data_IF_509262929552
#
_entry.id   IF_509262929552
#
_cell.length_a   1.000
_cell.length_b   1.000
_cell.length_c   1.000
_cell.angle_alpha   90.00
_cell.angle_beta   90.00
_cell.angle_gamma   90.00
#
_symmetry.space_group_name_H-M   'P 1'
#
loop_
_entity.id
_entity.type
_entity.pdbx_description
1 polymer ?
#
# COMPACT_ATOMS: atom_id res chain seq x y z
N UNK A 1 -8.46 14.23 -9.29
CA UNK A 1 -10.03 15.14 -8.92
C UNK A 1 -11.16 14.13 -10.33
N UNK A 2 -11.78 13.86 -9.52
CA UNK A 2 -13.11 13.17 -10.12
C UNK A 2 -13.35 11.88 -9.58
N UNK A 3 -13.28 11.19 -8.36
CA UNK A 3 -13.83 9.66 -7.66
C UNK A 3 -13.57 8.89 -8.83
N UNK A 4 -14.50 7.52 -8.58
CA UNK A 4 -14.57 6.36 -9.23
C UNK A 4 -15.17 6.33 -10.24
N UNK A 5 -16.13 7.58 -10.29
CA UNK A 5 -16.66 7.56 -11.75
C UNK A 5 -15.99 8.12 -12.86
N UNK A 6 -15.77 9.54 -12.62
CA UNK A 6 -14.93 10.24 -13.92
C UNK A 6 -13.36 9.27 -14.06
N UNK A 7 -12.70 8.32 -13.04
CA UNK A 7 -12.06 7.22 -13.26
C UNK A 7 -12.33 6.07 -14.26
N UNK A 8 -13.49 6.26 -14.19
CA UNK A 8 -14.44 4.77 -15.16
C UNK A 8 -14.13 5.31 -16.40
N UNK A 9 -14.79 6.40 -16.59
CA UNK A 9 -15.47 6.92 -17.92
C UNK A 9 -13.73 7.33 -18.67
N UNK A 10 -13.13 7.60 -17.87
CA UNK A 10 -11.07 7.74 -18.48
C UNK A 10 -10.72 6.74 -18.43
N UNK A 11 -11.16 5.52 -18.68
CA UNK A 11 -10.72 4.18 -19.10
C UNK A 11 -11.17 3.70 -20.12
N UNK A 12 -10.66 2.74 -20.88
CA UNK A 12 -11.75 2.13 -22.34
C UNK A 12 -12.80 0.57 -21.04
N UNK A 13 -13.85 0.93 -21.83
CA UNK A 13 -14.81 -0.36 -21.81
C UNK A 13 -14.47 -1.64 -21.31
N UNK A 14 -13.47 -1.92 -21.97
CA UNK A 14 -13.01 -3.51 -21.62
C UNK A 14 -11.98 -2.99 -19.87
N UNK A 15 -11.69 -2.36 -19.63
CA UNK A 15 -10.78 -2.04 -18.09
C UNK A 15 -12.29 -2.11 -17.14
N UNK A 16 -13.17 -1.07 -17.79
CA UNK A 16 -14.36 -0.64 -16.87
C UNK A 16 -14.97 -2.54 -16.40
N UNK A 17 -15.29 -3.04 -17.66
CA UNK A 17 -15.68 -4.51 -17.34
C UNK A 17 -14.84 -5.68 -16.70
N UNK A 18 -13.44 -4.95 -16.62
CA UNK A 18 -12.36 -5.82 -15.78
C UNK A 18 -12.57 -5.44 -14.31
N UNK A 19 -12.79 -3.90 -14.44
CA UNK A 19 -13.32 -3.72 -13.00
C UNK A 19 -14.23 -4.55 -12.04
N UNK A 20 -15.40 -4.22 -12.99
CA UNK A 20 -16.70 -4.59 -12.53
C UNK A 20 -16.64 -6.20 -12.09
N UNK A 21 -16.04 -7.33 -13.04
CA UNK A 21 -15.92 -8.55 -12.82
C UNK A 21 -14.67 -9.01 -11.86
N UNK A 22 -14.10 -8.44 -12.18
CA UNK A 22 -12.53 -9.21 -11.26
C UNK A 22 -12.23 -8.16 -9.60
N UNK A 23 -12.57 -6.96 -9.94
CA UNK A 23 -12.71 -6.03 -8.40
C UNK A 23 -12.84 -7.23 -7.41
N UNK A 24 -13.90 -7.74 -7.62
CA UNK A 24 -14.57 -7.95 -6.14
C UNK A 24 -14.11 -9.36 -5.66
N UNK A 25 -13.57 -10.07 -7.10
CA UNK A 25 -13.16 -11.57 -6.62
C UNK A 25 -11.32 -11.07 -6.12
N UNK A 26 -11.15 -9.79 -6.27
CA UNK A 26 -9.59 -10.06 -5.52
C UNK A 26 -9.65 -9.22 -4.03
N UNK A 27 -10.62 -8.10 -4.30
CA UNK A 27 -11.35 -7.68 -2.82
C UNK A 27 -12.36 -8.07 -2.07
N UNK A 28 -12.84 -9.20 -1.74
CA UNK A 28 -13.62 -9.75 -1.39
C UNK A 28 -14.44 -9.82 0.07
N UNK A 29 -15.50 -10.47 0.57
CA UNK A 29 -15.61 -10.14 1.87
C UNK A 29 -14.60 -10.48 2.84
N UNK A 30 -13.99 -11.23 2.76
CA UNK A 30 -12.65 -11.62 3.79
C UNK A 30 -12.12 -10.73 4.10
N UNK A 31 -11.34 -9.78 2.53
CA UNK A 31 -10.83 -8.69 3.09
C UNK A 31 -11.30 -7.75 3.78
N UNK A 32 -12.65 -7.20 3.49
CA UNK A 32 -13.46 -6.60 4.47
C UNK A 32 -13.60 -6.87 6.19
N UNK A 33 -13.60 -8.36 6.21
CA UNK A 33 -14.12 -8.53 7.18
C UNK A 33 -12.51 -8.39 8.00
N UNK A 34 -11.34 -8.24 7.31
CA UNK A 34 -9.82 -8.22 8.20
C UNK A 34 -9.72 -6.76 8.11
N UNK A 35 -10.04 -5.77 7.36
CA UNK A 35 -10.14 -4.32 7.67
C UNK A 35 -11.34 -3.93 8.48
N UNK A 36 -12.27 -4.88 9.27
CA UNK A 36 -12.51 -4.42 10.04
C UNK A 36 -12.76 -4.92 11.58
N UNK A 37 -11.20 -5.98 11.20
CA UNK A 37 -10.91 -6.72 12.46
C UNK A 37 -9.33 -5.88 12.77
N UNK A 38 -8.91 -5.00 11.72
CA UNK A 38 -7.32 -4.26 11.95
C UNK A 38 -8.17 -3.08 12.39
N UNK A 39 -9.03 -2.27 12.12
CA UNK A 39 -9.48 -1.13 12.68
C UNK A 39 -10.29 -1.25 14.41
N UNK A 40 -10.54 -2.37 14.53
CA UNK A 40 -10.91 -3.26 16.36
C UNK A 40 -9.80 -2.85 17.03
N UNK A 41 -8.59 -3.95 16.16
CA UNK A 41 -7.37 -3.72 16.92
C UNK A 41 -6.69 -2.73 17.07
N UNK A 42 -6.96 -1.44 16.13
CA UNK A 42 -6.74 0.29 16.30
C UNK A 42 -7.47 0.57 17.75
N UNK A 43 -8.48 -0.01 17.60
CA UNK A 43 -9.78 0.90 18.30
C UNK A 43 -9.73 0.76 19.91
N UNK A 44 -9.25 -0.59 20.18
CA UNK A 44 -8.82 -1.08 21.08
C UNK A 44 -7.89 -0.88 21.85
N UNK A 45 -6.69 -0.53 21.26
CA UNK A 45 -5.24 -0.01 21.83
C UNK A 45 -4.65 -1.69 21.58
N UNK A 46 -4.92 -3.15 21.36
CA UNK A 46 -3.82 -3.81 21.08
C UNK A 46 -2.75 -3.42 19.87
N UNK A 47 -2.84 -2.53 18.73
CA UNK A 47 -2.13 -2.54 18.15
C UNK A 47 -1.27 -1.03 18.31
N UNK A 48 -1.33 -0.99 19.72
CA UNK A 48 -0.35 0.36 20.06
C UNK A 48 0.32 -0.18 20.90
N UNK A 49 0.06 -1.55 21.52
CA UNK A 49 0.26 -1.98 22.60
C UNK A 49 1.46 -3.02 21.83
N UNK A 50 1.38 -3.87 20.61
CA UNK A 50 2.25 -4.24 20.05
C UNK A 50 3.78 -3.51 19.30
N UNK A 51 2.74 -2.43 18.74
CA UNK A 51 4.07 -1.26 18.49
C UNK A 51 5.22 -0.50 19.63
N UNK A 52 4.15 -0.55 20.90
CA UNK A 52 4.96 0.15 22.00
C UNK A 52 6.18 -0.98 22.72
N UNK A 53 5.44 -2.35 22.62
CA UNK A 53 6.74 -3.27 22.87
C UNK A 53 7.34 -3.61 22.35
N UNK A 54 7.26 -3.64 20.94
CA UNK A 54 8.59 -3.66 19.76
C UNK A 54 9.28 -2.45 19.73
N UNK A 55 9.09 -1.12 19.97
CA UNK A 55 9.93 -0.30 20.47
C UNK A 55 10.53 -0.58 21.67
N UNK A 56 10.08 -0.86 22.49
CA UNK A 56 10.97 -1.14 23.69
C UNK A 56 11.82 -1.77 23.29
N UNK A 57 11.73 -3.27 22.99
CA UNK A 57 12.52 -4.47 22.68
C UNK A 57 13.39 -4.15 21.49
N UNK A 58 13.44 -2.80 21.26
CA UNK A 58 14.74 -2.00 20.13
C UNK A 58 14.83 -2.25 18.82
N UNK A 59 13.65 -2.64 18.41
CA UNK A 59 12.71 -2.96 16.99
C UNK A 59 13.12 -3.35 16.21
N UNK A 60 13.79 -4.63 16.47
CA UNK A 60 14.61 -5.84 15.98
C UNK A 60 13.44 -6.23 14.16
N UNK A 61 12.07 -6.73 14.87
CA UNK A 61 11.50 -7.03 13.87
C UNK A 61 10.88 -5.63 12.81
N UNK A 62 10.32 -4.77 13.16
CA UNK A 62 10.41 -3.61 12.74
C UNK A 62 11.39 -3.25 11.58
N UNK A 63 13.03 -2.91 12.13
CA UNK A 63 14.01 -3.09 11.73
C UNK A 63 13.84 -4.29 9.82
N UNK A 64 14.05 -5.60 10.55
CA UNK A 64 14.17 -6.94 9.72
C UNK A 64 12.99 -6.60 8.64
N UNK A 65 11.43 -6.19 8.83
CA UNK A 65 10.88 -5.85 8.03
C UNK A 65 11.06 -4.76 6.73
N UNK A 66 11.65 -3.48 7.23
CA UNK A 66 12.29 -2.44 6.80
C UNK A 66 12.96 -3.06 5.62
N UNK A 67 13.97 -3.86 5.99
CA UNK A 67 15.15 -4.09 5.10
C UNK A 67 14.27 -4.63 4.08
N UNK A 68 13.91 -5.88 4.14
CA UNK A 68 13.28 -6.86 3.38
C UNK A 68 12.16 -5.82 2.46
N UNK A 69 11.82 -5.63 2.37
CA UNK A 69 11.18 -4.03 1.80
C UNK A 69 11.94 -3.28 1.15
N UNK A 70 13.02 -2.61 1.09
CA UNK A 70 14.06 -2.32 0.49
C UNK A 70 14.52 -2.53 0.00
N UNK A 71 14.58 -4.00 -0.37
CA UNK A 71 15.22 -4.96 -0.75
C UNK A 71 14.35 -5.65 -1.67
N UNK A 72 12.96 -5.49 -1.73
CA UNK A 72 12.12 -5.94 -2.93
C UNK A 72 12.14 -5.49 -4.40
N UNK A 73 12.28 -6.37 -5.18
CA UNK A 73 12.38 -5.91 -6.69
C UNK A 73 12.33 -4.78 -7.12
N UNK A 74 10.73 -4.73 -7.22
CA UNK A 74 10.03 -3.17 -7.59
C UNK A 74 10.61 -2.09 -7.37
N UNK A 75 11.52 -2.34 -5.89
CA UNK A 75 11.90 -0.86 -5.60
C UNK A 75 13.77 -0.66 -6.39
N UNK A 76 14.51 -1.53 -7.07
CA UNK A 76 15.58 -1.96 -7.71
C UNK A 76 14.99 -1.36 -9.33
N UNK A 77 14.10 -2.15 -9.93
CA UNK A 77 13.52 -1.98 -11.67
C UNK A 77 12.69 -0.56 -10.98
N UNK A 78 11.96 -0.27 -10.28
CA UNK A 78 11.55 1.24 -10.28
C UNK A 78 12.23 2.18 -10.06
N UNK A 79 13.59 2.05 -9.22
CA UNK A 79 14.36 3.50 -9.54
C UNK A 79 15.39 3.67 -10.56
N UNK A 80 15.59 2.51 -11.11
CA UNK A 80 15.93 2.59 -12.76
C UNK A 80 14.86 3.03 -13.64
N UNK A 81 13.80 2.52 -13.85
CA UNK A 81 12.69 3.14 -14.58
C UNK A 81 12.35 4.60 -14.02
N UNK A 82 12.09 5.30 -13.02
CA UNK A 82 11.84 6.39 -12.13
C UNK A 82 12.85 7.63 -12.95
N UNK A 83 14.45 6.65 -13.28
CA UNK A 83 15.60 7.39 -13.34
C UNK A 83 16.06 7.95 -14.91
N UNK A 84 14.90 7.66 -15.86
CA UNK A 84 14.37 7.74 -16.74
C UNK A 84 13.45 8.74 -17.36
N UNK A 85 12.73 8.94 -16.21
CA UNK A 85 11.94 9.72 -16.71
C UNK A 85 12.41 11.45 -15.95
N UNK A 86 12.95 12.03 -16.52
CA UNK A 86 13.22 13.40 -16.29
C UNK A 86 12.04 14.38 -15.79
N UNK A 87 11.08 13.78 -16.31
CA UNK A 87 9.31 14.52 -15.57
C UNK A 87 9.32 14.39 -14.51
N UNK A 88 10.04 13.50 -13.51
CA UNK A 88 9.83 13.38 -12.27
C UNK A 88 11.04 13.90 -11.67
N UNK A 89 10.40 15.17 -10.77
CA UNK A 89 11.06 15.92 -9.90
C UNK A 89 12.06 14.69 -8.69
N UNK A 90 12.82 14.18 -8.67
CA UNK A 90 13.42 13.49 -7.29
C UNK A 90 13.12 14.25 -6.00
N UNK A 91 12.16 13.36 -5.24
CA UNK A 91 12.37 13.94 -4.13
C UNK A 91 13.62 13.46 -3.02
N UNK A 92 14.30 14.41 -2.67
CA UNK A 92 15.78 14.31 -1.79
C UNK A 92 14.74 13.98 -0.34
N UNK A 93 15.43 13.39 0.43
CA UNK A 93 15.37 13.36 2.03
C UNK A 93 14.65 14.17 2.49
N UNK A 94 15.22 15.71 2.04
CA UNK A 94 14.65 16.98 2.83
C UNK A 94 13.78 17.68 1.82
N UNK A 95 12.83 17.10 1.56
CA UNK A 95 11.56 17.56 0.95
C UNK A 95 10.45 17.46 1.70
#
# INVERSE_FOLDING_TARGET
RGGLGFMRYSVSDTAEYGDYVSGPRVIDERVRETMRQVLREIQNGSFAEKWIDENNKGRQNFLRMREEHAQHEVETVGAELRGMMPWLKPRTEDD
#
